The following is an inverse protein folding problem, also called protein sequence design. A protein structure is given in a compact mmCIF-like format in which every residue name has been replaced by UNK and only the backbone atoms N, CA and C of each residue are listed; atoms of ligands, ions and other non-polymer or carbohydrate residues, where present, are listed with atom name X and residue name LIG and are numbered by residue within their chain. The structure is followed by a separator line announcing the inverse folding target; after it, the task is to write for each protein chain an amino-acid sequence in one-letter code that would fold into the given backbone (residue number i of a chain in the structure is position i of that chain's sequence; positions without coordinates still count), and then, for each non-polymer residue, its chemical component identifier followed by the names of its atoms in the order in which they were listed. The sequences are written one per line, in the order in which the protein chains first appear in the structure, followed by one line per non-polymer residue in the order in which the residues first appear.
data_IF_373476593238
#
_entry.id   IF_373476593238
#
_cell.length_a   1.000
_cell.length_b   1.000
_cell.length_c   1.000
_cell.angle_alpha   90.00
_cell.angle_beta   90.00
_cell.angle_gamma   90.00
#
_symmetry.space_group_name_H-M   'P 1'
#
loop_
_entity.id
_entity.type
_entity.pdbx_description
1 polymer ?
#
# COMPACT_ATOMS: atom_id res chain seq x y z
N UNK A 1 -19.26 -25.08 10.49
CA UNK A 1 -18.25 -23.80 11.97
C UNK A 1 -19.29 -22.48 11.46
N UNK A 2 -20.66 -22.02 11.84
CA UNK A 2 -20.81 -21.14 11.88
C UNK A 2 -20.20 -20.06 13.12
N UNK A 3 -19.62 -19.45 12.04
CA UNK A 3 -18.41 -18.05 12.80
C UNK A 3 -19.91 -17.47 13.30
N UNK A 4 -19.48 -16.74 14.31
CA UNK A 4 -20.60 -16.21 15.55
C UNK A 4 -20.34 -14.65 15.09
N UNK A 5 -21.33 -14.29 14.56
CA UNK A 5 -21.59 -12.89 14.23
C UNK A 5 -21.44 -12.11 15.52
N UNK A 6 -21.51 -12.50 17.19
CA UNK A 6 -21.26 -11.49 18.31
C UNK A 6 -19.98 -10.99 18.13
N UNK A 7 -19.01 -11.49 17.82
CA UNK A 7 -17.62 -11.15 18.21
C UNK A 7 -16.97 -9.83 17.63
N UNK A 8 -17.61 -9.89 16.51
CA UNK A 8 -17.13 -8.41 15.62
C UNK A 8 -17.71 -7.00 16.46
N UNK A 9 -19.17 -7.48 17.38
CA UNK A 9 -19.98 -6.12 17.74
C UNK A 9 -18.98 -5.64 18.97
N UNK A 10 -18.32 -6.25 19.72
CA UNK A 10 -17.40 -5.77 20.53
C UNK A 10 -16.45 -5.66 20.38
N UNK A 11 -15.40 -6.00 19.38
CA UNK A 11 -14.09 -5.56 19.01
C UNK A 11 -13.63 -4.26 18.79
N UNK A 12 -14.59 -3.37 18.13
CA UNK A 12 -14.57 -1.94 17.61
C UNK A 12 -14.68 -0.93 18.50
N UNK A 13 -15.75 -1.10 19.45
CA UNK A 13 -15.98 -0.53 20.84
C UNK A 13 -15.31 -0.68 21.60
N UNK A 14 -14.58 -1.65 21.62
CA UNK A 14 -13.17 -1.80 22.97
C UNK A 14 -11.96 -1.28 22.15
N UNK A 15 -11.52 -1.11 20.80
CA UNK A 15 -10.22 -0.33 20.77
C UNK A 15 -10.65 0.80 20.41
N UNK A 16 -12.33 1.79 20.11
CA UNK A 16 -12.11 2.95 20.18
C UNK A 16 -12.23 3.63 21.35
N UNK A 17 -12.54 2.32 22.48
CA UNK A 17 -12.56 3.08 23.90
C UNK A 17 -11.11 2.50 24.88
N UNK A 18 -10.10 2.11 23.81
CA UNK A 18 -8.63 2.58 24.49
C UNK A 18 -7.93 3.21 23.88
N UNK A 19 -8.62 3.97 22.72
CA UNK A 19 -7.71 4.85 21.89
C UNK A 19 -8.34 6.32 22.06
N UNK A 20 -9.48 6.19 22.79
CA UNK A 20 -10.37 7.56 22.87
C UNK A 20 -11.46 7.20 23.94
N UNK A 21 -11.17 7.12 24.99
CA UNK A 21 -11.64 6.92 26.61
C UNK A 21 -13.13 7.43 26.93
N UNK A 22 -12.72 8.66 26.70
CA UNK A 22 -13.46 9.75 26.29
C UNK A 22 -14.46 10.16 25.36
N UNK A 23 -14.37 9.56 23.91
CA UNK A 23 -14.89 9.93 22.44
C UNK A 23 -16.23 9.72 22.34
N UNK A 24 -16.38 10.15 21.93
CA UNK A 24 -17.97 9.30 21.02
C UNK A 24 -17.90 7.63 20.39
N UNK A 25 -19.07 7.01 20.63
CA UNK A 25 -18.80 5.48 20.24
C UNK A 25 -20.00 5.65 19.45
N UNK A 26 -20.38 5.89 18.53
CA UNK A 26 -21.01 5.38 17.10
C UNK A 26 -21.71 4.21 17.60
N UNK A 27 -23.07 4.07 17.38
CA UNK A 27 -24.01 3.27 17.07
C UNK A 27 -23.86 2.27 16.00
N UNK A 28 -23.32 2.51 14.84
CA UNK A 28 -23.78 2.08 13.57
C UNK A 28 -22.35 1.26 13.20
N UNK A 29 -21.82 -0.17 13.44
CA UNK A 29 -20.81 -0.27 12.88
C UNK A 29 -19.63 0.48 11.31
N UNK A 30 -20.32 0.91 10.37
CA UNK A 30 -19.87 1.43 10.01
C UNK A 30 -19.07 3.11 10.30
N UNK A 31 -20.16 3.65 10.75
CA UNK A 31 -19.49 4.71 11.64
C UNK A 31 -18.27 4.59 12.65
N UNK A 32 -18.33 3.12 13.73
CA UNK A 32 -17.36 2.86 14.08
C UNK A 32 -15.75 2.80 13.93
N UNK A 33 -16.25 1.60 12.55
CA UNK A 33 -15.09 1.75 11.84
C UNK A 33 -14.54 2.93 11.42
N UNK A 34 -14.92 3.47 11.00
CA UNK A 34 -14.61 5.07 10.31
C UNK A 34 -14.08 5.73 11.59
N UNK A 35 -14.64 6.03 12.80
CA UNK A 35 -13.96 6.80 13.35
C UNK A 35 -12.87 5.75 14.14
N UNK A 36 -12.95 4.43 14.77
CA UNK A 36 -11.55 3.59 14.71
C UNK A 36 -10.07 3.96 13.77
N UNK A 37 -11.03 3.83 12.36
CA UNK A 37 -9.61 4.85 11.29
C UNK A 37 -9.43 5.90 11.53
N UNK A 38 -10.08 6.67 12.12
CA UNK A 38 -9.41 8.04 12.21
C UNK A 38 -8.80 8.57 13.51
N UNK A 39 -9.38 7.76 14.39
CA UNK A 39 -8.17 7.32 15.91
C UNK A 39 -6.80 6.79 15.53
N UNK A 40 -6.88 5.81 15.01
CA UNK A 40 -5.28 4.68 14.74
C UNK A 40 -5.12 5.57 13.66
N UNK A 41 -5.04 6.25 12.56
CA UNK A 41 -4.31 7.12 11.83
C UNK A 41 -3.18 8.28 12.54
N UNK A 42 -4.08 8.78 13.81
CA UNK A 42 -3.41 9.69 14.44
C UNK A 42 -2.15 9.34 14.95
N UNK A 43 -2.40 8.01 15.93
CA UNK A 43 -1.29 7.66 16.99
C UNK A 43 -0.55 7.19 16.42
N UNK A 44 0.56 7.51 17.39
CA UNK A 44 2.30 6.78 17.70
C UNK A 44 1.50 5.66 18.02
N UNK A 45 2.87 4.60 17.80
CA UNK A 45 2.96 2.97 18.10
C UNK A 45 3.36 3.31 19.43
N UNK A 46 3.90 3.86 20.17
CA UNK A 46 4.22 4.26 21.49
C UNK A 46 3.01 4.71 22.52
N UNK A 47 2.32 5.13 21.88
CA UNK A 47 1.39 5.69 22.63
C UNK A 47 -0.43 4.58 22.81
N UNK A 48 -0.11 3.54 22.24
CA UNK A 48 -0.74 2.30 22.31
C UNK A 48 -0.87 1.81 23.50
N UNK A 49 -2.64 1.53 24.05
CA UNK A 49 -2.23 0.72 25.48
C UNK A 49 -1.74 -0.46 25.00
N UNK A 50 -1.02 -1.33 26.13
CA UNK A 50 -1.13 -2.50 26.58
C UNK A 50 -2.35 -3.28 26.26
N UNK A 51 -1.92 -4.36 24.87
CA UNK A 51 -2.84 -5.39 24.59
C UNK A 51 -3.72 -4.59 23.49
N UNK A 52 -3.19 -3.60 23.31
CA UNK A 52 -4.28 -2.92 22.10
C UNK A 52 -4.01 -3.90 20.50
N UNK A 53 -2.91 -4.29 20.26
CA UNK A 53 -1.94 -4.70 18.70
C UNK A 53 -2.87 -6.10 18.75
N UNK A 54 -3.10 -7.05 20.37
CA UNK A 54 -3.63 -8.11 19.77
C UNK A 54 -5.12 -8.60 19.88
N UNK A 55 -5.97 -7.13 20.00
CA UNK A 55 -7.09 -6.44 19.40
C UNK A 55 -7.47 -6.44 18.14
N UNK A 56 -6.72 -5.48 17.73
CA UNK A 56 -6.34 -4.61 16.55
C UNK A 56 -5.89 -5.72 15.58
N UNK A 57 -5.20 -7.32 15.55
CA UNK A 57 -4.79 -8.33 15.26
C UNK A 57 -5.78 -9.33 14.77
N UNK A 58 -7.18 -9.30 15.85
CA UNK A 58 -8.26 -9.66 16.20
C UNK A 58 -9.12 -9.52 14.91
N UNK A 59 -9.46 -7.87 14.93
CA UNK A 59 -10.36 -7.23 14.19
C UNK A 59 -9.53 -7.37 12.86
N UNK A 60 -8.77 -7.01 12.36
CA UNK A 60 -7.61 -7.40 11.07
C UNK A 60 -8.22 -8.81 10.29
N UNK A 61 -7.59 -9.57 11.32
CA UNK A 61 -8.07 -11.25 10.57
C UNK A 61 -9.63 -11.44 10.24
N UNK A 62 -10.27 -10.82 11.15
CA UNK A 62 -11.83 -10.87 11.41
C UNK A 62 -12.32 -10.41 9.97
N UNK A 63 -11.53 -8.82 9.41
CA UNK A 63 -11.94 -8.10 8.49
C UNK A 63 -11.56 -8.59 7.03
N UNK A 64 -10.15 -9.91 6.79
CA UNK A 64 -9.71 -10.37 6.00
C UNK A 64 -10.98 -11.86 5.69
N UNK A 65 -11.39 -12.22 6.48
CA UNK A 65 -12.01 -13.62 6.46
C UNK A 65 -13.53 -12.90 5.70
N UNK A 66 -13.44 -11.41 5.45
CA UNK A 66 -15.03 -11.21 5.20
C UNK A 66 -14.21 -10.27 3.65
N UNK A 67 -13.22 -9.79 3.71
CA UNK A 67 -12.94 -9.30 2.51
C UNK A 67 -12.30 -9.78 1.49
N UNK A 68 -12.73 -9.19 0.18
CA UNK A 68 -12.08 -10.32 -1.26
C UNK A 68 -10.74 -10.36 -1.22
N UNK A 69 -9.69 -11.37 -1.70
CA UNK A 69 -8.53 -11.20 -1.66
C UNK A 69 -8.81 -10.99 -3.55
N UNK A 70 -7.93 -10.41 -4.14
CA UNK A 70 -7.58 -11.05 -6.13
C UNK A 70 -6.14 -11.66 -5.57
N UNK A 71 -5.90 -12.27 -6.83
CA UNK A 71 -4.89 -13.26 -7.21
C UNK A 71 -4.55 -12.80 -8.55
N UNK A 72 -3.63 -13.43 -9.03
CA UNK A 72 -2.86 -13.06 -10.68
C UNK A 72 -4.05 -13.31 -11.68
N UNK A 73 -4.90 -14.56 -11.54
CA UNK A 73 -6.15 -15.44 -12.13
C UNK A 73 -7.19 -14.21 -12.52
N UNK A 74 -7.22 -13.11 -11.68
CA UNK A 74 -7.97 -12.38 -11.82
C UNK A 74 -8.18 -11.13 -12.09
N UNK A 75 -6.31 -11.33 -12.84
CA UNK A 75 -6.09 -9.70 -13.55
C UNK A 75 -5.33 -10.04 -15.07
N UNK A 76 -5.85 -8.94 -16.11
CA UNK A 76 -5.23 -9.00 -17.15
C UNK A 76 -4.00 -9.09 -17.57
N UNK A 77 -3.73 -10.08 -18.08
CA UNK A 77 -2.22 -10.08 -18.86
C UNK A 77 -1.72 -9.26 -20.17
N UNK A 78 -1.43 -8.46 -20.16
CA UNK A 78 -1.36 -7.59 -21.63
C UNK A 78 -0.04 -7.50 -22.16
N UNK A 79 0.82 -8.02 -21.10
CA UNK A 79 2.42 -7.80 -22.04
C UNK A 79 2.79 -9.02 -21.05
N UNK A 80 4.00 -10.03 -21.72
CA UNK A 80 4.56 -11.06 -21.41
C UNK A 80 4.98 -11.23 -19.71
N UNK A 81 4.40 -11.49 -18.61
CA UNK A 81 4.67 -11.39 -17.27
C UNK A 81 4.42 -9.91 -16.91
N UNK A 82 3.25 -8.92 -17.20
CA UNK A 82 2.96 -7.99 -16.93
C UNK A 82 0.87 -7.84 -17.13
N UNK A 83 0.60 -7.48 -15.92
CA UNK A 83 -0.91 -7.76 -15.40
C UNK A 83 -0.87 -6.57 -15.10
N UNK A 84 -1.78 -6.08 -15.71
CA UNK A 84 -2.97 -4.89 -15.16
C UNK A 84 -4.50 -5.04 -14.51
N UNK A 85 -4.68 -4.56 -13.36
CA UNK A 85 -5.74 -4.17 -12.80
C UNK A 85 -6.54 -2.73 -11.94
N UNK A 86 -7.55 -3.29 -11.78
CA UNK A 86 -8.73 -1.88 -11.28
C UNK A 86 -9.16 -1.84 -10.01
N UNK A 87 -8.49 -1.06 -9.00
CA UNK A 87 -8.98 -1.37 -7.46
C UNK A 87 -8.05 -0.71 -6.45
N UNK A 88 -8.74 -1.79 -5.72
CA UNK A 88 -8.05 -1.37 -4.21
C UNK A 88 -6.32 -2.34 -3.75
N UNK A 89 -5.10 -1.84 -3.94
CA UNK A 89 -4.01 -2.76 -4.03
C UNK A 89 -3.86 -3.45 -2.62
N UNK A 90 -4.43 -2.99 -1.66
CA UNK A 90 -4.31 -3.53 -0.29
C UNK A 90 -5.18 -4.94 -0.71
N UNK A 91 -5.86 -5.14 -1.76
CA UNK A 91 -6.46 -6.62 -1.62
C UNK A 91 -5.68 -7.23 -2.68
N UNK A 92 -4.53 -6.94 -3.12
CA UNK A 92 -3.76 -7.77 -4.66
C UNK A 92 -2.64 -8.88 -3.85
N UNK A 93 -3.40 -9.97 -3.55
CA UNK A 93 -2.25 -10.61 -2.77
C UNK A 93 -1.12 -11.71 -3.90
N UNK A 94 0.27 -10.44 -3.59
CA UNK A 94 1.33 -10.40 -4.50
C UNK A 94 2.57 -10.89 -3.46
N UNK A 95 3.77 -11.36 -3.79
CA UNK A 95 4.46 -11.27 -2.65
C UNK A 95 5.15 -10.13 -2.04
N UNK A 96 4.97 -8.79 -2.71
CA UNK A 96 4.88 -7.74 -2.34
C UNK A 96 4.01 -6.86 -2.93
N UNK A 97 3.64 -5.55 -2.05
CA UNK A 97 3.01 -4.54 -2.82
C UNK A 97 3.81 -3.32 -2.71
N UNK A 98 3.81 -1.96 -2.99
CA UNK A 98 4.76 -1.35 -3.14
C UNK A 98 4.08 0.04 -3.13
N UNK A 99 4.60 0.70 -1.78
CA UNK A 99 3.78 1.83 -1.19
C UNK A 99 4.73 3.18 -1.49
N UNK A 100 3.88 3.93 -1.67
CA UNK A 100 4.50 5.27 -1.96
C UNK A 100 4.58 6.05 -1.32
N UNK A 101 5.19 5.88 -0.72
CA UNK A 101 5.18 6.50 0.93
C UNK A 101 5.70 8.10 1.52
N UNK A 102 5.19 8.43 2.81
CA UNK A 102 5.32 9.29 2.91
C UNK A 102 7.18 9.30 3.31
N UNK A 103 8.01 10.68 3.66
CA UNK A 103 9.05 11.10 3.77
C UNK A 103 9.29 9.99 5.20
N UNK A 104 9.05 10.05 6.20
CA UNK A 104 9.07 9.84 7.70
C UNK A 104 8.80 8.01 7.48
N UNK A 105 8.29 7.27 6.46
CA UNK A 105 7.58 5.99 6.10
C UNK A 105 7.01 5.63 7.22
N UNK A 106 6.26 6.34 7.97
CA UNK A 106 5.52 6.08 9.40
C UNK A 106 3.60 6.02 9.01
N UNK A 107 3.55 5.86 7.47
CA UNK A 107 2.42 6.05 7.58
C UNK A 107 1.92 7.35 7.42
N UNK A 108 0.60 7.21 6.81
CA UNK A 108 -0.24 8.79 6.94
C UNK A 108 -1.03 9.12 8.86
N UNK A 109 -0.36 10.20 8.50
CA UNK A 109 -1.15 10.74 10.14
C UNK A 109 -2.10 12.07 9.80
N UNK A 110 -3.14 11.89 8.55
CA UNK A 110 -4.08 12.98 8.63
C UNK A 110 -4.92 12.05 8.48
N UNK A 111 -6.20 12.07 9.42
CA UNK A 111 -7.01 11.75 9.56
C UNK A 111 -7.86 11.98 8.37
N UNK A 112 -9.25 11.07 7.71
CA UNK A 112 -9.75 10.70 6.65
C UNK A 112 -9.16 11.37 4.89
N UNK A 113 -7.78 11.65 5.29
CA UNK A 113 -6.81 11.84 4.16
C UNK A 113 -6.93 10.33 3.15
N UNK A 114 -7.48 10.25 2.06
CA UNK A 114 -7.50 9.13 0.69
C UNK A 114 -6.16 9.08 0.09
N UNK A 115 -5.47 8.27 0.67
CA UNK A 115 -4.05 8.15 0.15
C UNK A 115 -3.53 6.69 0.37
N UNK A 116 -3.23 5.76 -0.82
CA UNK A 116 -2.79 4.62 -0.40
C UNK A 116 -2.30 4.11 0.59
N UNK A 117 -0.40 5.29 1.22
CA UNK A 117 -0.39 4.90 2.24
C UNK A 117 -1.19 4.83 3.55
N UNK A 118 -2.18 5.39 3.37
CA UNK A 118 -3.03 5.19 4.84
C UNK A 118 -4.12 4.34 4.50
N UNK A 119 -4.48 3.57 3.41
CA UNK A 119 -4.94 2.15 3.30
C UNK A 119 -3.94 1.04 3.54
N UNK A 120 -3.00 1.00 3.18
CA UNK A 120 -1.96 0.42 3.23
C UNK A 120 -1.91 0.14 4.86
N UNK A 121 -1.27 1.25 5.49
CA UNK A 121 -1.35 1.11 6.81
C UNK A 121 -2.26 0.67 7.63
N UNK A 122 -3.33 1.18 7.49
CA UNK A 122 -4.52 0.39 8.00
C UNK A 122 -5.17 -0.66 8.02
N UNK A 123 -4.76 -1.13 6.59
CA UNK A 123 -5.23 -2.80 6.48
C UNK A 123 -4.21 -3.57 6.55
N UNK A 124 -2.80 -3.25 6.74
CA UNK A 124 -1.94 -4.10 7.78
C UNK A 124 -1.88 -4.23 8.97
N UNK A 125 -2.16 -3.15 9.78
CA UNK A 125 -2.14 -2.51 10.98
C UNK A 125 -1.45 -1.70 11.49
N UNK A 126 -0.93 -2.22 12.85
CA UNK A 126 -0.12 -0.82 13.35
C UNK A 126 0.78 -1.49 14.00
N UNK A 127 1.25 -2.70 13.75
CA UNK A 127 2.46 -3.20 13.39
C UNK A 127 3.80 -2.91 12.21
N UNK A 128 2.69 -2.78 11.31
CA UNK A 128 3.64 -2.25 10.04
C UNK A 128 4.46 -0.89 10.96
N UNK A 129 3.49 0.28 11.30
CA UNK A 129 4.06 1.47 11.48
C UNK A 129 4.80 1.03 12.74
N UNK A 130 4.76 -0.17 13.14
CA UNK A 130 6.01 -0.41 14.51
C UNK A 130 7.28 -0.71 13.46
N UNK A 131 7.39 -1.57 12.74
CA UNK A 131 8.31 -1.99 11.88
C UNK A 131 8.74 -0.82 11.52
N UNK A 132 8.24 0.36 10.94
CA UNK A 132 8.97 1.58 10.20
C UNK A 132 9.50 2.18 10.99
N UNK A 133 8.79 2.48 12.36
CA UNK A 133 9.48 2.99 13.25
C UNK A 133 10.79 2.43 13.87
N UNK A 134 10.60 1.47 13.91
CA UNK A 134 12.36 0.90 14.16
C UNK A 134 13.38 0.89 13.22
N UNK A 135 12.92 0.69 11.77
CA UNK A 135 13.80 0.88 10.76
C UNK A 135 14.10 2.22 10.17
N UNK A 136 13.05 3.17 10.76
CA UNK A 136 13.52 4.98 10.28
C UNK A 136 14.83 4.99 11.43
N UNK A 137 14.25 4.85 12.86
CA UNK A 137 15.12 5.76 13.73
C UNK A 137 15.49 6.96 14.12
N UNK A 138 13.88 7.40 13.54
CA UNK A 138 14.21 9.26 13.62
C UNK A 138 14.48 9.58 12.44
N UNK A 139 15.06 8.75 11.13
CA UNK A 139 15.34 9.85 9.79
C UNK A 139 14.22 9.43 8.87
N UNK A 140 14.62 9.74 7.62
CA UNK A 140 13.71 10.17 6.62
C UNK A 140 13.79 9.22 4.92
N UNK A 141 13.38 9.27 4.38
CA UNK A 141 13.18 8.07 3.41
C UNK A 141 14.42 9.04 2.20
N UNK A 142 15.22 8.32 1.57
CA UNK A 142 16.09 9.01 0.38
C UNK A 142 14.83 8.88 -0.90
N UNK A 143 14.38 9.94 -1.93
CA UNK A 143 13.77 9.82 -3.15
C UNK A 143 14.30 9.06 -3.73
N UNK A 144 13.55 8.04 -4.40
CA UNK A 144 14.19 6.88 -5.83
C UNK A 144 14.59 5.75 -4.35
N UNK A 145 14.94 5.82 -3.72
CA UNK A 145 14.86 4.38 -2.59
C UNK A 145 14.19 3.85 -1.94
N UNK A 146 14.18 2.51 -1.87
CA UNK A 146 13.26 1.78 -1.43
C UNK A 146 13.54 1.25 -0.23
N UNK A 147 12.78 0.49 1.16
CA UNK A 147 13.07 -0.22 1.47
C UNK A 147 11.89 -1.37 2.37
N UNK A 148 12.22 -2.69 2.64
CA UNK A 148 10.86 -3.64 2.29
C UNK A 148 10.63 -4.11 4.34
N UNK A 149 8.97 -4.54 4.69
CA UNK A 149 8.98 -4.90 5.61
C UNK A 149 7.89 -5.89 5.54
N UNK A 150 7.34 -6.67 6.51
CA UNK A 150 6.47 -7.67 6.58
C UNK A 150 5.07 -6.87 6.03
N UNK A 151 4.14 -7.81 5.26
CA UNK A 151 2.76 -7.34 5.01
C UNK A 151 1.74 -7.46 6.32
N UNK A 152 2.37 -8.56 7.34
CA UNK A 152 1.12 -8.57 8.21
C UNK A 152 -0.47 -8.97 7.77
N UNK A 153 -1.39 -8.10 8.08
CA UNK A 153 -2.46 -8.73 7.86
C UNK A 153 -3.03 -8.34 6.30
N UNK A 154 -2.25 -8.04 5.35
CA UNK A 154 -2.64 -7.99 3.93
C UNK A 154 -2.25 -8.81 3.20
N UNK A 155 -3.23 -9.27 2.01
CA UNK A 155 -2.94 -10.81 1.24
C UNK A 155 -1.30 -10.75 0.76
N UNK A 156 -0.80 -9.69 0.54
CA UNK A 156 0.56 -9.51 0.27
C UNK A 156 1.90 -9.42 1.23
N UNK A 157 2.64 -10.36 1.02
CA UNK A 157 4.11 -10.98 1.83
C UNK A 157 4.34 -9.83 2.57
N UNK A 158 4.76 -8.94 1.67
CA UNK A 158 5.87 -7.90 2.12
C UNK A 158 4.80 -6.46 2.11
N UNK A 159 5.49 -5.76 2.05
CA UNK A 159 5.62 -3.96 1.79
C UNK A 159 6.80 -3.56 1.38
N UNK A 160 6.80 -2.90 0.26
CA UNK A 160 8.27 -2.08 -0.35
C UNK A 160 7.46 -0.33 0.05
N UNK A 161 8.57 -0.01 0.45
CA UNK A 161 7.92 1.39 0.63
C UNK A 161 9.04 2.44 -0.08
N UNK A 162 8.86 3.20 -1.05
CA UNK A 162 9.89 3.57 -1.75
C UNK A 162 9.06 5.25 -1.34
N UNK A 163 9.61 5.92 -1.69
CA UNK A 163 9.79 7.65 -1.92
C UNK A 163 9.77 8.23 -3.03
N UNK A 164 8.64 8.91 -3.31
CA UNK A 164 8.60 9.14 -5.38
C UNK A 164 8.90 10.73 -4.83
N UNK A 165 9.68 11.12 -6.42
CA UNK A 165 9.54 12.37 -6.55
C UNK A 165 8.30 13.24 -6.76
N UNK A 166 8.84 14.23 -5.43
CA UNK A 166 7.27 15.52 -5.70
C UNK A 166 7.77 16.34 -6.89
N UNK A 167 6.64 16.85 -7.80
CA UNK A 167 6.73 17.64 -8.77
C UNK A 167 6.19 19.38 -8.49
N UNK A 168 7.47 20.60 -8.32
CA UNK A 168 6.72 21.72 -7.79
C UNK A 168 6.58 22.66 -9.03
N UNK A 169 6.00 22.83 -9.90
CA UNK A 169 6.12 23.22 -11.49
C UNK A 169 6.39 22.52 -12.22
N UNK A 170 7.48 22.56 -12.91
CA UNK A 170 7.92 21.85 -14.46
C UNK A 170 8.42 20.65 -14.05
N UNK A 171 8.13 19.35 -14.35
CA UNK A 171 8.99 18.21 -14.63
C UNK A 171 10.42 17.98 -15.32
N UNK A 172 11.15 17.69 -14.38
CA UNK A 172 12.48 17.77 -14.58
C UNK A 172 13.04 16.72 -14.66
N UNK A 173 14.21 16.45 -15.56
CA UNK A 173 15.21 15.09 -15.81
C UNK A 173 15.40 14.50 -14.37
N UNK A 174 15.84 15.07 -13.70
CA UNK A 174 16.40 14.21 -12.46
C UNK A 174 15.16 13.97 -11.63
N UNK A 175 14.02 14.77 -11.76
CA UNK A 175 12.78 14.00 -11.27
C UNK A 175 11.93 12.41 -11.97
N UNK A 176 12.12 12.45 -13.24
CA UNK A 176 12.35 11.16 -14.26
C UNK A 176 12.58 10.40 -13.60
N UNK A 177 14.14 10.55 -13.53
CA UNK A 177 14.99 10.35 -13.01
C UNK A 177 15.30 9.13 -11.46
N UNK A 178 14.17 9.94 -10.77
CA UNK A 178 14.33 9.11 -9.35
C UNK A 178 13.01 8.42 -9.34
N UNK A 179 11.89 8.82 -10.50
CA UNK A 179 10.55 7.60 -10.51
C UNK A 179 11.15 6.68 -10.95
N UNK A 180 12.40 6.76 -12.12
CA UNK A 180 12.72 5.56 -12.03
C UNK A 180 13.55 4.69 -11.50
N UNK A 181 14.49 5.53 -10.83
CA UNK A 181 14.82 4.77 -9.51
C UNK A 181 13.73 4.21 -8.71
N UNK A 182 12.85 4.88 -8.03
CA UNK A 182 11.83 4.12 -7.43
C UNK A 182 11.85 2.64 -8.27
N UNK A 183 11.43 2.36 -9.00
CA UNK A 183 10.88 1.20 -9.79
C UNK A 183 12.51 -0.06 -9.36
N UNK A 184 13.59 0.23 -9.84
CA UNK A 184 14.58 -0.18 -9.52
C UNK A 184 14.99 -0.58 -8.31
N UNK A 185 15.01 0.08 -7.22
CA UNK A 185 14.86 -0.09 -6.13
C UNK A 185 13.79 -1.33 -5.23
N UNK A 186 12.77 -0.87 -6.10
CA UNK A 186 11.69 -2.07 -5.59
C UNK A 186 12.26 -3.53 -6.15
N UNK A 187 12.73 -3.56 -7.43
CA UNK A 187 13.11 -4.59 -8.57
C UNK A 187 14.37 -5.32 -7.79
N UNK A 188 15.30 -4.10 -7.02
CA UNK A 188 16.50 -5.03 -6.37
C UNK A 188 15.83 -5.89 -5.07
N UNK A 189 14.89 -5.13 -4.33
CA UNK A 189 14.34 -5.51 -3.18
C UNK A 189 13.98 -6.92 -3.34
N UNK A 190 12.90 -7.13 -4.69
CA UNK A 190 12.56 -8.08 -4.94
C UNK A 190 13.62 -9.34 -5.40
N UNK A 191 14.39 -9.38 -5.93
CA UNK A 191 15.56 -10.31 -6.35
C UNK A 191 15.81 -10.58 -4.59
N UNK A 192 16.43 -9.97 -3.90
CA UNK A 192 17.25 -9.77 -2.95
C UNK A 192 16.46 -10.75 -2.00
N UNK A 193 15.03 -10.94 -2.32
CA UNK A 193 14.04 -11.32 -1.32
C UNK A 193 13.90 -12.83 -1.83
N UNK A 194 13.63 -12.83 -3.11
CA UNK A 194 13.72 -13.99 -4.11
C UNK A 194 12.00 -13.91 -4.53
N UNK A 195 11.55 -12.93 -4.14
CA UNK A 195 10.11 -12.58 -4.54
C UNK A 195 9.68 -12.91 -5.83
N UNK A 196 8.35 -13.59 -6.42
CA UNK A 196 8.29 -13.84 -7.86
C UNK A 196 7.08 -12.60 -8.13
N UNK A 197 6.07 -12.14 -7.66
CA UNK A 197 5.65 -10.78 -7.68
C UNK A 197 5.51 -9.55 -7.03
N UNK A 198 5.51 -8.51 -7.85
CA UNK A 198 5.07 -6.99 -7.13
C UNK A 198 4.13 -6.83 -7.76
N UNK A 199 3.44 -5.99 -7.25
CA UNK A 199 2.00 -5.26 -7.11
C UNK A 199 2.43 -3.62 -7.35
N UNK A 200 2.41 -3.08 -8.13
CA UNK A 200 2.53 -1.23 -7.95
C UNK A 200 1.05 -0.39 -8.17
N UNK A 201 1.16 0.80 -7.78
CA UNK A 201 0.07 1.77 -7.59
C UNK A 201 0.39 2.51 -8.90
N UNK A 202 -0.14 3.46 -9.42
CA UNK A 202 0.64 4.62 -9.94
C UNK A 202 1.20 5.34 -9.29
N UNK A 203 2.72 4.97 -9.35
CA UNK A 203 3.13 6.06 -8.40
C UNK A 203 3.63 7.20 -8.38
N UNK A 204 3.81 8.55 -7.37
CA UNK A 204 3.75 10.12 -7.71
C UNK A 204 2.70 10.42 -8.52
N UNK A 205 1.39 10.16 -8.86
CA UNK A 205 0.54 10.60 -9.71
C UNK A 205 -0.49 11.39 -8.85
N UNK A 206 -0.37 10.64 -7.51
CA UNK A 206 -1.13 11.57 -7.06
C UNK A 206 -0.88 12.81 -6.04
N UNK A 207 -0.38 12.55 -4.82
CA UNK A 207 -0.28 14.47 -4.13
C UNK A 207 1.06 14.71 -4.40
N UNK A 208 2.43 13.74 -5.30
CA UNK A 208 3.30 14.16 -6.03
C UNK A 208 3.02 14.93 -6.94
N UNK A 209 1.98 15.05 -7.89
CA UNK A 209 1.49 15.95 -8.77
C UNK A 209 2.48 15.52 -10.20
N UNK A 210 3.31 14.58 -10.39
CA UNK A 210 3.82 13.82 -11.31
C UNK A 210 2.83 13.43 -12.84
N UNK A 211 2.34 13.76 -13.96
CA UNK A 211 1.90 13.72 -15.44
C UNK A 211 1.42 12.50 -15.08
N UNK A 212 0.28 12.11 -15.41
CA UNK A 212 0.17 10.35 -15.49
C UNK A 212 0.47 9.68 -16.81
N UNK A 213 0.33 10.62 -17.76
CA UNK A 213 0.80 9.98 -19.03
C UNK A 213 2.53 9.55 -19.16
N UNK A 214 3.45 10.56 -18.24
CA UNK A 214 4.95 10.56 -18.04
C UNK A 214 5.00 9.41 -17.12
N UNK A 215 4.58 9.41 -16.07
CA UNK A 215 4.70 8.39 -15.03
C UNK A 215 4.50 6.91 -15.52
N UNK A 216 3.35 6.96 -16.07
CA UNK A 216 2.97 5.42 -16.56
C UNK A 216 3.58 4.68 -17.65
N UNK A 217 4.60 5.44 -18.67
CA UNK A 217 5.38 5.21 -19.71
C UNK A 217 6.99 5.01 -18.89
N UNK A 218 7.36 5.73 -17.74
CA UNK A 218 8.20 4.98 -16.78
C UNK A 218 8.21 3.86 -16.24
N UNK A 219 6.68 3.43 -15.79
CA UNK A 219 6.79 2.43 -14.98
C UNK A 219 6.84 1.26 -15.96
N UNK A 220 6.25 1.32 -16.84
CA UNK A 220 6.26 0.16 -17.70
C UNK A 220 7.21 -0.08 -18.50
N UNK A 221 8.31 1.20 -19.01
CA UNK A 221 9.09 1.23 -19.46
C UNK A 221 10.73 0.49 -18.89
N UNK A 222 10.57 0.92 -17.91
CA UNK A 222 11.03 -0.08 -16.12
C UNK A 222 11.07 -1.26 -16.03
N UNK A 223 9.60 -1.73 -15.85
CA UNK A 223 9.19 -3.16 -15.65
C UNK A 223 9.08 -4.20 -17.46
N UNK A 224 9.04 -3.63 -18.53
CA UNK A 224 9.28 -4.15 -19.46
C UNK A 224 10.92 -4.94 -19.51
N UNK A 225 11.55 -3.68 -19.18
CA UNK A 225 13.14 -3.89 -19.43
C UNK A 225 13.87 -4.64 -18.22
N UNK A 226 13.19 -4.43 -16.84
CA UNK A 226 13.58 -5.51 -15.90
C UNK A 226 13.01 -6.83 -16.78
N UNK A 227 12.05 -7.28 -16.81
CA UNK A 227 11.33 -8.73 -17.31
C UNK A 227 12.21 -9.12 -18.28
N UNK A 228 12.65 -8.35 -19.47
CA UNK A 228 13.66 -8.89 -20.05
C UNK A 228 14.66 -9.54 -19.82
N UNK A 229 15.25 -9.51 -18.58
CA UNK A 229 16.37 -10.07 -17.71
C UNK A 229 16.07 -10.96 -16.78
N UNK A 230 14.86 -10.73 -16.07
CA UNK A 230 13.86 -11.32 -14.79
C UNK A 230 12.64 -11.63 -15.12
N UNK A 231 12.56 -13.10 -16.40
CA UNK A 231 10.87 -13.20 -16.13
C UNK A 231 10.61 -13.66 -15.49
N UNK A 232 11.03 -14.40 -14.97
CA UNK A 232 10.19 -15.37 -13.68
C UNK A 232 9.78 -14.09 -12.77
N UNK A 233 9.69 -12.38 -12.72
CA UNK A 233 9.26 -11.73 -11.74
C UNK A 233 8.22 -11.30 -12.07
N UNK A 234 7.38 -11.38 -11.75
CA UNK A 234 5.83 -10.98 -12.44
C UNK A 234 5.26 -9.72 -12.04
N UNK A 235 4.72 -8.24 -12.82
CA UNK A 235 4.24 -7.20 -12.30
C UNK A 235 2.74 -6.96 -12.54
N UNK A 236 2.22 -6.54 -11.44
CA UNK A 236 0.77 -6.20 -11.52
C UNK A 236 0.68 -4.66 -11.48
N UNK A 237 0.18 -4.11 -12.24
CA UNK A 237 -0.26 -2.97 -12.31
C UNK A 237 -1.22 -2.28 -11.87
N UNK A 238 -1.72 -1.96 -10.44
CA UNK A 238 -3.02 -1.67 -10.08
C UNK A 238 -3.42 -0.23 -9.98
N UNK A 239 -4.44 0.10 -11.09
CA UNK A 239 -4.79 1.31 -11.07
C UNK A 239 -6.21 1.66 -10.10
N UNK A 240 -6.44 3.11 -10.21
CA UNK A 240 -7.47 2.97 -9.57
C UNK A 240 -9.11 4.11 -10.26
N UNK A 241 -8.48 5.49 -10.98
CA UNK A 241 -9.35 5.88 -11.92
C UNK A 241 -9.43 4.98 -13.60
N UNK A 242 -10.07 5.28 -14.07
CA UNK A 242 -10.59 4.41 -15.44
C UNK A 242 -9.74 5.82 -16.04
N UNK A 243 -9.20 6.60 -16.14
CA UNK A 243 -8.51 7.03 -16.93
C UNK A 243 -7.03 6.59 -16.66
N UNK A 244 -6.33 6.12 -15.44
CA UNK A 244 -5.59 5.74 -15.10
C UNK A 244 -5.35 4.35 -16.06
N UNK A 245 -6.42 3.46 -15.63
CA UNK A 245 -6.74 2.26 -16.40
C UNK A 245 -6.36 2.20 -17.59
N UNK A 246 -7.30 3.12 -18.60
CA UNK A 246 -7.46 3.30 -20.17
C UNK A 246 -5.85 3.52 -20.63
N UNK A 247 -4.99 4.63 -19.70
CA UNK A 247 -3.69 4.92 -20.21
C UNK A 247 -2.77 3.54 -19.75
N UNK A 248 -2.58 3.21 -19.04
CA UNK A 248 -1.73 1.67 -18.85
C UNK A 248 -2.49 0.41 -19.79
N UNK A 249 -3.87 0.27 -19.72
CA UNK A 249 -4.13 -0.32 -21.18
C UNK A 249 -3.39 -0.13 -22.37
N UNK A 250 -3.89 0.96 -23.00
CA UNK A 250 -3.35 1.56 -24.06
C UNK A 250 -1.69 1.15 -24.29
N UNK A 251 -1.09 1.48 -23.31
CA UNK A 251 0.64 1.72 -23.64
C UNK A 251 1.00 0.46 -23.54
N UNK A 252 0.30 -0.63 -22.67
CA UNK A 252 0.54 -2.34 -22.53
C UNK A 252 0.59 -2.95 -23.86
N UNK A 253 -0.73 -2.45 -24.33
CA UNK A 253 -1.20 -3.12 -25.83
C UNK A 253 -0.79 -2.83 -26.92
N UNK A 254 -0.11 -1.53 -26.99
CA UNK A 254 0.69 -0.99 -28.12
C UNK A 254 2.35 -2.06 -28.53
N UNK A 255 2.58 -2.52 -29.74
CA UNK A 255 3.59 -3.70 -29.71
C UNK A 255 4.62 -3.07 -29.84
#
# INVERSE_FOLDING_TARGET
MEVNFMELTELLPELIKDLAPTGPLPTEHSAQFAYWRQLITTKKTADLPKGYLTKEDQLLEFIWKKRDTLELTDFEELSTGIYLTQGDLTQVKADAIVDPCAPHMLGCFKPEHVCLDNEIHVFAGSRLRQECTQMMQGTVATVGQARITKGYHLPAKYVIHTLPPQVKGNLTAAQRKALENCYHACFTLALEYQLKSLAFSCLATGSANFPNDVAAKIAISSAKRFHQKHPELKMIFNTYKDIDYNLYHYLLTQR
#
